data_IF_383782561374
#
_entry.id   IF_383782561374
#
_cell.length_a   1.000
_cell.length_b   1.000
_cell.length_c   1.000
_cell.angle_alpha   90.00
_cell.angle_beta   90.00
_cell.angle_gamma   90.00
#
_symmetry.space_group_name_H-M   'P 1'
#
loop_
_entity.id
_entity.type
_entity.pdbx_description
1 polymer ?
#
# COMPACT_ATOMS: atom_id res chain seq x y z
N UNK A 1 11.29 7.36 40.78
CA UNK A 1 10.28 6.88 40.24
C UNK A 1 10.41 5.48 39.68
N UNK A 2 9.78 4.66 40.56
CA UNK A 2 10.20 3.14 40.05
C UNK A 2 8.90 2.67 39.27
N UNK A 3 9.94 3.22 37.77
CA UNK A 3 9.76 2.52 36.52
C UNK A 3 9.37 0.84 36.90
N UNK A 4 7.38 0.80 36.96
CA UNK A 4 7.14 -0.82 36.92
C UNK A 4 7.83 -1.53 36.24
N UNK A 5 8.20 -2.69 36.96
CA UNK A 5 9.16 -3.99 36.56
C UNK A 5 8.21 -4.46 35.27
N UNK A 6 6.86 -4.38 34.83
CA UNK A 6 6.41 -4.71 34.11
C UNK A 6 6.44 -3.59 32.82
N UNK A 7 6.82 -2.24 32.57
CA UNK A 7 6.78 -1.46 31.60
C UNK A 7 8.63 -1.98 31.00
N UNK A 8 9.15 -2.45 31.85
CA UNK A 8 10.97 -2.83 31.51
C UNK A 8 10.30 -4.18 30.49
N UNK A 9 9.53 -5.26 31.21
CA UNK A 9 9.38 -6.30 30.44
C UNK A 9 8.84 -6.22 29.17
N UNK A 10 7.51 -5.55 28.96
CA UNK A 10 7.07 -4.91 27.83
C UNK A 10 7.80 -4.13 26.74
N UNK A 11 8.77 -3.05 27.27
CA UNK A 11 9.36 -2.55 26.23
C UNK A 11 10.69 -3.70 26.08
N UNK A 12 11.14 -4.31 26.31
CA UNK A 12 11.98 -5.48 26.05
C UNK A 12 10.87 -6.58 24.78
N UNK A 13 9.76 -7.00 25.40
CA UNK A 13 9.48 -7.91 24.44
C UNK A 13 8.76 -7.47 23.23
N UNK A 14 8.17 -5.80 22.80
CA UNK A 14 8.03 -5.40 22.09
C UNK A 14 9.38 -5.00 20.81
N UNK A 15 10.30 -4.33 21.75
CA UNK A 15 11.29 -3.88 20.77
C UNK A 15 12.42 -5.67 20.39
N UNK A 16 12.03 -6.86 21.21
CA UNK A 16 12.25 -8.11 20.19
C UNK A 16 11.39 -8.31 19.15
N UNK A 17 10.43 -8.35 19.14
CA UNK A 17 9.38 -8.57 18.04
C UNK A 17 9.36 -7.75 16.73
N UNK A 18 10.08 -6.34 17.04
CA UNK A 18 10.20 -4.99 16.03
C UNK A 18 11.51 -6.05 15.47
N UNK A 19 12.79 -6.64 16.18
CA UNK A 19 13.67 -6.91 15.93
C UNK A 19 13.33 -8.21 14.84
N UNK A 20 12.64 -9.55 15.26
CA UNK A 20 12.50 -10.41 14.59
C UNK A 20 11.44 -10.01 13.02
N UNK A 21 10.60 -9.22 13.67
CA UNK A 21 9.75 -8.79 11.79
C UNK A 21 10.87 -7.75 10.86
N UNK A 22 12.00 -7.13 11.69
CA UNK A 22 13.04 -6.47 10.52
C UNK A 22 13.63 -7.51 9.85
N UNK A 23 13.96 -8.37 10.62
CA UNK A 23 14.99 -9.82 9.89
C UNK A 23 14.10 -10.74 8.61
N UNK A 24 12.63 -10.64 8.97
CA UNK A 24 11.76 -11.38 8.25
C UNK A 24 11.69 -10.33 6.99
N UNK A 25 11.54 -8.93 7.13
CA UNK A 25 11.00 -7.87 6.18
C UNK A 25 12.30 -8.14 5.32
N UNK A 26 13.86 -8.05 6.19
CA UNK A 26 15.16 -8.21 5.41
C UNK A 26 15.15 -9.66 4.33
N UNK A 27 14.69 -10.81 5.10
CA UNK A 27 14.98 -11.62 4.45
C UNK A 27 14.07 -11.74 2.91
N UNK A 28 12.92 -11.72 3.14
CA UNK A 28 12.29 -11.37 2.24
C UNK A 28 12.46 -10.15 1.18
N UNK A 29 12.84 -9.25 1.16
CA UNK A 29 13.22 -8.07 0.40
C UNK A 29 14.64 -8.60 -0.46
N UNK A 30 15.34 -9.03 0.15
CA UNK A 30 16.21 -9.75 -0.30
C UNK A 30 16.28 -10.99 -1.43
N UNK A 31 15.37 -11.67 -0.67
CA UNK A 31 14.72 -12.92 -1.64
C UNK A 31 14.32 -12.20 -2.81
N UNK A 32 13.48 -11.28 -3.00
CA UNK A 32 12.45 -10.81 -4.04
C UNK A 32 13.42 -9.92 -5.21
N UNK A 33 14.82 -9.32 -4.31
CA UNK A 33 15.74 -8.82 -5.27
C UNK A 33 16.70 -9.71 -5.86
N UNK A 34 17.02 -10.98 -5.45
CA UNK A 34 17.66 -11.79 -5.91
C UNK A 34 17.03 -12.03 -7.12
N UNK A 35 15.33 -12.91 -6.60
CA UNK A 35 14.40 -13.24 -7.72
C UNK A 35 14.16 -12.43 -9.12
N UNK A 36 14.36 -11.46 -8.66
CA UNK A 36 13.71 -10.20 -10.24
C UNK A 36 15.55 -10.13 -10.82
N UNK A 37 16.61 -10.23 -10.08
CA UNK A 37 17.92 -9.99 -11.05
C UNK A 37 17.92 -10.63 -12.22
N UNK A 38 17.62 -11.79 -12.46
CA UNK A 38 17.70 -12.54 -13.31
C UNK A 38 17.08 -11.96 -14.31
N UNK A 39 15.67 -11.49 -14.35
CA UNK A 39 14.65 -10.80 -15.43
C UNK A 39 15.59 -9.59 -15.90
N UNK A 40 15.66 -9.14 -16.64
CA UNK A 40 16.63 -8.19 -17.40
C UNK A 40 15.64 -7.09 -17.96
N UNK A 41 14.22 -6.91 -16.84
CA UNK A 41 13.23 -5.73 -17.05
C UNK A 41 12.62 -5.71 -15.51
N UNK A 42 13.69 -4.14 -14.72
CA UNK A 42 12.98 -3.59 -14.02
C UNK A 42 13.59 -2.00 -13.35
N UNK A 43 13.97 -1.34 -14.52
CA UNK A 43 14.41 -0.06 -13.53
C UNK A 43 13.05 0.35 -12.45
N UNK A 44 12.26 -0.06 -12.95
CA UNK A 44 11.06 0.75 -11.43
C UNK A 44 10.58 -0.06 -10.58
N UNK A 45 10.87 -1.25 -10.41
CA UNK A 45 10.17 -2.24 -9.32
C UNK A 45 11.64 -2.19 -8.31
N UNK A 46 12.91 -2.06 -8.61
CA UNK A 46 14.28 -2.08 -7.72
C UNK A 46 14.03 -0.62 -6.79
N UNK A 47 13.53 0.64 -6.95
CA UNK A 47 13.32 1.65 -6.23
C UNK A 47 12.30 1.01 -4.87
N UNK A 48 11.39 0.54 -5.26
CA UNK A 48 10.24 -0.21 -3.81
C UNK A 48 11.21 -1.11 -3.59
N UNK A 49 12.12 -2.29 -3.49
CA UNK A 49 12.38 -3.64 -2.98
C UNK A 49 13.61 -2.89 -2.37
N UNK A 50 14.25 -1.80 -2.80
CA UNK A 50 15.58 -1.09 -2.56
C UNK A 50 15.34 -0.09 -1.36
N UNK A 51 13.90 0.60 -0.73
CA UNK A 51 13.24 1.14 0.17
C UNK A 51 12.96 -0.06 1.00
N UNK A 52 12.07 -1.19 0.69
CA UNK A 52 11.82 -2.04 1.59
C UNK A 52 12.94 -2.56 2.48
N UNK A 53 14.41 -2.79 1.96
CA UNK A 53 15.62 -3.31 2.61
C UNK A 53 15.60 -1.96 3.30
N UNK A 54 15.85 -0.95 2.86
CA UNK A 54 16.02 0.43 4.22
C UNK A 54 15.54 0.44 5.29
N UNK A 55 14.24 0.31 5.12
CA UNK A 55 12.79 0.27 6.17
C UNK A 55 13.16 -0.75 7.12
N UNK A 56 13.69 -2.22 6.40
CA UNK A 56 13.96 -3.36 7.30
C UNK A 56 15.51 -3.26 8.12
N UNK A 57 16.51 -2.52 7.79
CA UNK A 57 17.66 -2.39 8.28
C UNK A 57 17.39 -1.20 9.26
N UNK A 58 16.58 -0.31 9.49
CA UNK A 58 16.40 0.62 10.08
C UNK A 58 15.35 -0.02 11.07
N UNK A 59 14.33 -0.86 10.72
CA UNK A 59 13.88 -1.45 12.06
C UNK A 59 14.85 -2.59 13.00
N UNK A 60 15.16 -2.85 12.25
CA UNK A 60 16.57 -4.08 12.63
C UNK A 60 17.48 -3.59 13.68
N UNK A 61 17.98 -2.32 13.25
CA UNK A 61 19.03 -1.56 14.20
C UNK A 61 18.19 -0.92 15.06
N UNK A 62 17.13 -0.72 15.00
CA UNK A 62 15.93 0.11 16.33
C UNK A 62 15.51 -1.05 17.49
N UNK A 63 15.53 -2.01 16.69
CA UNK A 63 14.96 -3.68 17.24
C UNK A 63 16.02 -3.71 18.50
N UNK A 64 17.44 -4.06 17.71
CA UNK A 64 19.03 -4.39 18.79
C UNK A 64 19.16 -3.37 19.55
N UNK A 65 19.18 -2.12 19.06
CA UNK A 65 19.18 -0.70 20.31
C UNK A 65 18.42 -0.62 21.15
N UNK A 66 17.10 -1.54 20.88
CA UNK A 66 16.07 -1.12 22.03
C UNK A 66 16.55 -2.69 22.91
N UNK A 67 16.52 -3.84 22.43
CA UNK A 67 16.44 -4.54 23.11
C UNK A 67 17.73 -4.69 23.91
N UNK A 68 19.10 -4.51 23.24
CA UNK A 68 20.88 -4.16 23.55
C UNK A 68 20.49 -2.79 25.42
N UNK A 69 19.73 -1.90 24.90
CA UNK A 69 19.23 -1.14 25.75
C UNK A 69 19.18 -1.82 26.99
N UNK A 70 17.60 -2.09 26.89
CA UNK A 70 16.74 -2.98 27.85
C UNK A 70 18.00 -3.56 28.77
N UNK A 71 18.94 -4.51 28.25
CA UNK A 71 19.57 -5.67 28.87
C UNK A 71 20.80 -4.59 29.74
N UNK A 72 20.87 -4.53 29.01
CA UNK A 72 22.46 -3.48 29.64
C UNK A 72 22.31 -2.64 30.85
N UNK A 73 21.13 -2.13 30.83
CA UNK A 73 20.47 -0.77 31.20
C UNK A 73 21.33 0.73 31.36
N UNK A 74 22.03 0.75 30.37
CA UNK A 74 22.70 1.81 30.03
C UNK A 74 21.78 2.71 29.40
N UNK A 75 21.60 3.56 30.21
CA UNK A 75 20.78 4.87 30.19
C UNK A 75 21.36 5.49 28.68
N UNK A 76 22.74 5.39 28.23
CA UNK A 76 23.03 5.89 26.97
C UNK A 76 22.27 5.26 26.03
N UNK A 77 22.06 3.70 25.90
CA UNK A 77 21.87 3.57 24.87
C UNK A 77 20.28 3.60 24.46
N UNK A 78 19.40 3.60 25.75
CA UNK A 78 18.18 3.85 26.31
C UNK A 78 17.99 5.19 25.38
N UNK A 79 18.79 6.22 25.73
CA UNK A 79 18.75 7.86 25.36
C UNK A 79 18.77 8.18 23.84
N UNK A 80 19.34 7.33 23.19
CA UNK A 80 20.26 6.74 21.65
C UNK A 80 18.84 6.31 20.96
N UNK A 81 18.54 5.33 21.37
CA UNK A 81 17.07 4.66 20.57
C UNK A 81 16.37 5.81 21.30
N UNK A 82 15.44 6.56 22.21
CA UNK A 82 14.98 6.98 22.24
C UNK A 82 14.71 8.68 21.05
N UNK A 83 16.02 9.00 21.04
CA UNK A 83 16.00 10.28 20.34
C UNK A 83 15.81 9.60 19.04
N UNK A 84 16.28 8.39 18.31
CA UNK A 84 16.23 8.30 17.07
C UNK A 84 14.66 8.00 16.55
N UNK A 85 13.69 7.44 17.47
CA UNK A 85 12.31 7.47 17.43
C UNK A 85 11.94 8.74 17.50
N UNK A 86 12.54 9.83 18.48
CA UNK A 86 11.83 11.15 18.47
C UNK A 86 12.32 11.50 17.00
N UNK A 87 13.03 11.54 16.38
CA UNK A 87 13.82 12.18 14.75
C UNK A 87 12.70 11.60 14.05
N UNK A 88 12.17 10.21 13.88
CA UNK A 88 11.45 9.67 12.85
C UNK A 88 10.36 9.87 12.91
N UNK A 89 9.49 10.29 14.33
CA UNK A 89 8.38 10.62 14.56
C UNK A 89 8.07 12.04 14.25
N UNK A 90 8.77 12.89 14.41
CA UNK A 90 9.35 14.45 13.90
C UNK A 90 9.28 13.94 11.82
N UNK A 91 10.12 13.28 11.75
CA UNK A 91 10.10 13.29 10.36
C UNK A 91 8.67 12.60 9.17
N UNK A 92 7.61 11.25 10.05
CA UNK A 92 6.67 10.98 9.87
C UNK A 92 6.04 11.75 9.76
N UNK A 93 5.60 13.00 10.86
CA UNK A 93 4.91 14.38 11.04
C UNK A 93 4.47 15.38 10.05
N UNK A 94 6.04 15.23 9.54
CA UNK A 94 6.39 16.65 8.51
C UNK A 94 6.01 15.63 6.96
N UNK A 95 6.23 14.50 6.66
CA UNK A 95 5.72 13.98 5.82
C UNK A 95 4.46 13.64 5.91
N UNK A 96 3.74 13.48 6.69
CA UNK A 96 2.22 13.46 6.87
C UNK A 96 1.49 14.62 7.00
N UNK A 97 2.16 15.55 6.95
CA UNK A 97 1.33 17.31 7.27
C UNK A 97 1.88 17.56 5.39
N UNK A 98 3.12 17.24 5.02
CA UNK A 98 3.61 17.35 3.45
C UNK A 98 2.54 17.00 2.51
N UNK A 99 2.22 15.31 2.59
CA UNK A 99 1.69 14.69 1.90
C UNK A 99 -0.13 15.30 1.93
N UNK A 100 -0.63 15.82 3.31
CA UNK A 100 -2.01 16.34 3.51
C UNK A 100 -1.61 17.32 2.87
N UNK A 101 -0.98 18.14 2.78
CA UNK A 101 -0.93 19.70 2.01
C UNK A 101 -1.11 19.41 0.37
N UNK A 102 0.30 18.46 0.17
CA UNK A 102 0.68 18.29 -1.41
C UNK A 102 -0.54 17.17 -2.28
N UNK A 103 -1.85 16.81 -1.84
CA UNK A 103 -2.61 16.36 -2.01
C UNK A 103 -2.34 15.36 -3.69
N UNK A 104 -2.50 16.42 -4.39
CA UNK A 104 -2.74 16.71 -5.96
C UNK A 104 -1.47 15.81 -6.34
N UNK A 105 -0.42 16.29 -5.78
CA UNK A 105 1.26 16.16 -6.30
C UNK A 105 1.09 14.29 -5.87
N UNK A 106 0.59 13.82 -4.76
CA UNK A 106 0.68 12.54 -4.07
C UNK A 106 -0.06 11.63 -4.91
N UNK A 107 -1.14 12.12 -5.30
CA UNK A 107 -2.39 11.44 -6.09
C UNK A 107 -1.57 11.13 -7.63
N UNK A 108 -0.88 12.13 -8.16
CA UNK A 108 -0.19 11.99 -9.35
C UNK A 108 0.79 11.25 -9.87
N UNK A 109 1.50 11.29 -8.48
CA UNK A 109 2.89 10.60 -8.25
C UNK A 109 2.44 9.06 -8.19
N UNK A 110 1.37 9.05 -6.94
CA UNK A 110 0.98 7.54 -6.81
C UNK A 110 0.44 6.74 -8.22
N UNK A 111 -0.82 7.71 -8.71
CA UNK A 111 -0.99 6.86 -10.71
C UNK A 111 -0.01 6.83 -11.30
N UNK A 112 0.97 7.99 -11.43
CA UNK A 112 1.80 7.30 -12.60
C UNK A 112 2.77 6.17 -12.13
N UNK A 113 3.07 5.44 -11.24
CA UNK A 113 3.70 4.56 -10.50
C UNK A 113 2.43 3.56 -10.88
N UNK A 114 1.25 3.55 -10.37
CA UNK A 114 0.17 2.48 -10.61
C UNK A 114 -0.13 2.06 -12.26
N UNK A 115 0.31 3.04 -13.07
CA UNK A 115 -0.24 3.02 -14.77
C UNK A 115 0.91 2.17 -15.12
N UNK A 116 1.88 2.03 -14.60
CA UNK A 116 3.09 1.19 -14.92
C UNK A 116 2.90 -0.49 -14.97
N UNK A 117 1.60 -0.57 -14.39
CA UNK A 117 1.07 -1.82 -13.91
C UNK A 117 -0.07 -2.05 -14.82
N UNK A 118 -0.47 -1.53 -15.89
CA UNK A 118 -1.67 -1.80 -16.59
C UNK A 118 -0.89 -2.33 -18.18
N UNK A 119 -1.40 -2.84 -18.54
CA UNK A 119 -2.91 -3.61 -18.33
C UNK A 119 -2.51 -4.56 -16.84
N UNK A 120 -3.61 -4.87 -16.41
CA UNK A 120 -4.00 -5.63 -15.22
C UNK A 120 -3.80 -7.32 -15.77
N UNK A 121 -4.60 -7.36 -16.37
CA UNK A 121 -5.00 -8.52 -17.30
C UNK A 121 -3.82 -9.29 -17.92
N UNK A 122 -2.46 -8.13 -17.99
CA UNK A 122 -0.78 -9.36 -18.51
C UNK A 122 -0.24 -9.39 -17.42
N UNK A 123 -0.58 -9.51 -16.01
CA UNK A 123 0.26 -9.48 -14.93
C UNK A 123 0.13 -10.96 -14.52
N UNK A 124 0.81 -11.43 -13.35
CA UNK A 124 0.97 -12.68 -13.41
C UNK A 124 -0.33 -12.95 -12.44
N UNK A 125 -0.33 -14.83 -12.79
CA UNK A 125 -1.86 -14.87 -12.03
C UNK A 125 -1.79 -14.53 -10.44
N UNK A 126 -0.79 -14.82 -9.87
CA UNK A 126 -0.70 -14.54 -8.59
C UNK A 126 -0.90 -12.99 -7.84
N UNK A 127 -0.97 -11.90 -8.69
CA UNK A 127 -0.89 -10.66 -8.55
C UNK A 127 -2.32 -10.43 -8.63
N UNK A 128 -2.95 -10.74 -9.86
CA UNK A 128 -4.37 -10.80 -10.63
C UNK A 128 -5.44 -11.37 -8.91
N UNK A 129 -5.07 -12.81 -8.91
CA UNK A 129 -5.27 -13.32 -7.64
C UNK A 129 -5.52 -12.65 -5.99
N UNK A 130 -4.61 -11.73 -6.12
CA UNK A 130 -4.05 -10.82 -4.79
C UNK A 130 -5.43 -9.17 -4.64
N UNK A 131 -5.21 -9.15 -6.17
CA UNK A 131 -5.69 -8.17 -6.60
C UNK A 131 -7.14 -7.89 -6.71
N UNK A 132 -7.95 -9.83 -7.28
CA UNK A 132 -9.03 -9.59 -7.04
C UNK A 132 -9.56 -9.92 -5.67
N UNK A 133 -8.71 -10.39 -4.78
CA UNK A 133 -9.16 -10.86 -2.98
C UNK A 133 -9.28 -9.12 -2.74
N UNK A 134 -8.42 -8.12 -2.94
CA UNK A 134 -8.76 -6.76 -2.64
C UNK A 134 -9.79 -6.08 -3.51
N UNK A 135 -9.96 -5.88 -4.35
CA UNK A 135 -11.08 -5.73 -5.14
C UNK A 135 -12.63 -5.78 -4.01
N UNK A 136 -12.46 -7.79 -4.47
CA UNK A 136 -13.97 -8.18 -3.32
C UNK A 136 -14.06 -7.36 -2.05
N UNK A 137 -12.77 -7.61 -1.12
CA UNK A 137 -12.89 -6.79 -0.07
C UNK A 137 -13.22 -5.87 -0.05
N UNK A 138 -12.44 -4.62 -0.86
CA UNK A 138 -12.26 -3.40 -0.66
C UNK A 138 -13.91 -2.90 -1.75
N UNK A 139 -14.82 -3.50 -2.52
CA UNK A 139 -15.92 -3.22 -2.99
C UNK A 139 -15.43 -2.12 -4.26
N UNK A 140 -14.43 -2.25 -4.77
CA UNK A 140 -14.09 -1.38 -5.96
C UNK A 140 -13.33 -2.75 -7.29
N UNK A 141 -12.87 -1.46 -8.06
CA UNK A 141 -12.39 -1.96 -9.49
C UNK A 141 -11.36 -1.16 -9.85
N UNK A 142 -10.12 -1.70 -11.18
CA UNK A 142 -9.43 -1.16 -10.94
C UNK A 142 -7.95 -0.53 -10.11
N UNK A 143 -7.17 -0.15 -10.83
CA UNK A 143 -6.09 0.68 -10.08
C UNK A 143 -6.38 2.00 -10.36
N UNK A 144 -6.48 2.83 -11.73
CA UNK A 144 -6.08 4.22 -11.78
C UNK A 144 -7.38 4.75 -12.50
N UNK A 145 -7.96 3.85 -13.78
CA UNK A 145 -9.17 4.36 -14.65
C UNK A 145 -9.83 3.77 -14.52
N UNK A 146 -10.37 2.53 -13.15
CA UNK A 146 -11.66 1.50 -13.12
C UNK A 146 -11.44 0.37 -13.78
N UNK A 147 -12.65 0.09 -14.26
CA UNK A 147 -12.92 -1.58 -15.09
C UNK A 147 -11.90 -1.22 -16.24
N UNK A 148 -12.05 -0.37 -16.82
CA UNK A 148 -10.94 0.02 -17.94
C UNK A 148 -9.54 -0.39 -17.71
N UNK A 149 -8.87 -0.60 -16.28
CA UNK A 149 -7.46 -0.74 -16.18
C UNK A 149 -7.20 -2.27 -16.81
N UNK A 150 -8.13 -2.57 -16.82
CA UNK A 150 -8.31 -4.66 -17.14
C UNK A 150 -8.11 -5.00 -18.32
N UNK A 151 -8.72 -3.39 -19.08
CA UNK A 151 -8.96 -3.61 -20.61
C UNK A 151 -9.51 -4.49 -21.55
N UNK A 152 -8.96 -5.68 -21.48
CA UNK A 152 -9.33 -7.07 -21.97
C UNK A 152 -10.57 -8.05 -21.19
N UNK A 153 -10.22 -8.04 -20.24
CA UNK A 153 -11.20 -9.20 -19.34
C UNK A 153 -10.98 -8.61 -17.73
N UNK A 154 -12.82 -8.35 -17.45
CA UNK A 154 -12.93 -6.97 -16.08
C UNK A 154 -13.06 -8.45 -15.46
N UNK A 155 -13.09 -9.23 -14.07
CA UNK A 155 -12.67 -10.00 -13.62
C UNK A 155 -13.93 -9.96 -12.90
N UNK A 156 -14.41 -10.96 -12.36
CA UNK A 156 -15.97 -11.34 -11.64
C UNK A 156 -15.90 -10.61 -10.00
N UNK A 157 -14.54 -10.16 -9.75
CA UNK A 157 -14.28 -9.44 -8.90
C UNK A 157 -14.89 -7.81 -8.59
N UNK A 158 -14.54 -7.83 -9.64
CA UNK A 158 -15.26 -5.98 -9.88
C UNK A 158 -16.67 -5.77 -10.00
N UNK A 159 -17.50 -6.62 -10.17
CA UNK A 159 -19.02 -6.94 -10.53
C UNK A 159 -19.98 -6.76 -8.96
N UNK A 160 -20.92 -5.87 -9.42
CA UNK A 160 -21.29 -5.15 -8.35
C UNK A 160 -22.66 -6.03 -8.58
N UNK A 161 -23.26 -6.71 -6.93
CA UNK A 161 -24.14 -7.25 -6.93
C UNK A 161 -25.18 -6.85 -5.66
N UNK A 162 -24.97 -5.04 -5.48
CA UNK A 162 -25.65 -4.44 -4.48
C UNK A 162 -26.52 -3.31 -5.32
N UNK A 163 -27.70 -3.17 -4.61
CA UNK A 163 -29.06 -2.27 -5.08
C UNK A 163 -28.36 -0.79 -4.66
N UNK A 164 -27.41 -0.63 -4.30
CA UNK A 164 -27.10 1.12 -4.06
C UNK A 164 -26.15 1.35 -4.95
N UNK A 165 -26.89 2.79 -5.95
CA UNK A 165 -26.27 3.38 -6.96
C UNK A 165 -25.42 4.38 -6.65
N UNK A 166 -24.92 4.44 -5.32
CA UNK A 166 -23.73 5.24 -4.74
C UNK A 166 -22.25 5.19 -4.93
N UNK A 167 -22.18 3.58 -5.10
CA UNK A 167 -20.82 2.52 -4.76
C UNK A 167 -20.59 1.56 -6.42
N UNK A 168 -21.59 1.63 -6.93
CA UNK A 168 -21.47 1.28 -8.83
C UNK A 168 -21.91 2.27 -9.79
N UNK A 169 -21.01 2.10 -10.86
CA UNK A 169 -21.39 2.67 -12.21
C UNK A 169 -21.75 1.43 -13.11
N UNK A 170 -22.85 1.41 -13.53
CA UNK A 170 -23.42 0.22 -14.02
C UNK A 170 -23.27 -1.33 -13.58
N UNK A 171 -22.63 -1.87 -14.23
CA UNK A 171 -22.31 -3.34 -13.43
C UNK A 171 -21.10 -3.76 -12.61
N UNK A 172 -20.58 -2.97 -12.30
CA UNK A 172 -19.23 -2.71 -11.89
C UNK A 172 -18.91 -1.69 -10.71
N UNK A 173 -18.35 -1.74 -9.79
CA UNK A 173 -17.62 -1.34 -8.57
C UNK A 173 -17.06 0.05 -9.27
N UNK A 174 -17.14 1.37 -8.71
CA UNK A 174 -16.69 2.25 -9.24
C UNK A 174 -14.80 2.39 -8.44
N UNK A 175 -14.16 3.24 -8.99
CA UNK A 175 -12.95 3.56 -8.27
C UNK A 175 -13.37 4.28 -7.08
N UNK A 176 -12.76 4.12 -6.00
CA UNK A 176 -12.95 4.42 -4.38
C UNK A 176 -12.43 5.99 -5.04
N UNK A 177 -13.98 6.59 -4.54
CA UNK A 177 -14.39 8.55 -4.14
C UNK A 177 -13.46 8.69 -3.21
N UNK A 178 -12.69 9.58 -3.32
CA UNK A 178 -11.58 10.23 -1.45
C UNK A 178 -13.21 10.81 -1.53
N UNK A 179 -13.92 11.17 -0.42
CA UNK A 179 -14.63 11.90 0.21
C UNK A 179 -14.62 13.20 0.13
N UNK A 180 -14.76 13.68 -1.05
CA UNK A 180 -14.82 15.20 -0.57
C UNK A 180 -15.90 15.24 -2.33
N UNK A 181 -17.08 16.03 -1.81
CA UNK A 181 -18.41 16.57 -2.76
C UNK A 181 -17.59 17.57 -3.61
N UNK A 182 -17.62 16.78 -5.06
CA UNK A 182 -17.07 18.09 -6.37
C UNK A 182 -17.90 16.83 -7.48
N UNK A 183 -19.20 17.65 -8.39
CA UNK A 183 -19.62 16.63 -9.38
C UNK A 183 -19.22 16.71 -10.56
N UNK A 184 -17.82 16.29 -11.14
CA UNK A 184 -17.41 16.22 -11.94
C UNK A 184 -18.27 15.34 -13.30
N UNK A 185 -19.21 16.18 -13.87
CA UNK A 185 -19.91 15.72 -15.08
C UNK A 185 -19.25 15.03 -15.90
N UNK A 186 -19.58 13.47 -15.63
CA UNK A 186 -19.20 12.43 -16.83
C UNK A 186 -20.03 12.48 -17.58
N UNK A 187 -19.32 12.88 -19.11
CA UNK A 187 -20.07 12.93 -20.04
C UNK A 187 -20.28 11.34 -20.48
N UNK A 188 -21.38 11.13 -21.02
CA UNK A 188 -21.91 9.62 -21.78
C UNK A 188 -20.99 9.22 -22.68
N UNK A 189 -20.25 8.32 -22.53
CA UNK A 189 -19.53 6.97 -23.89
C UNK A 189 -21.12 6.74 -23.53
N UNK A 190 -21.40 6.84 -24.93
CA UNK A 190 -22.35 6.20 -25.58
C UNK A 190 -22.31 4.83 -25.90
N UNK A 191 -22.59 3.74 -24.89
CA UNK A 191 -22.96 2.57 -25.44
C UNK A 191 -24.43 2.09 -25.83
N UNK A 192 -24.39 2.43 -27.15
CA UNK A 192 -25.72 2.54 -27.86
C UNK A 192 -26.02 0.89 -28.00
N UNK A 193 -26.89 0.63 -27.49
CA UNK A 193 -28.23 -0.74 -27.68
C UNK A 193 -29.24 -0.90 -26.75
N UNK A 194 -30.70 0.10 -26.95
CA UNK A 194 -31.80 -0.07 -27.30
C UNK A 194 -32.43 -0.57 -27.72
N UNK A 195 -33.08 -1.64 -28.34
CA UNK A 195 -34.13 -2.19 -28.40
C UNK A 195 -35.01 -1.99 -29.44
N UNK A 196 -35.36 -2.55 -30.64
CA UNK A 196 -36.75 -2.87 -31.36
C UNK A 196 -37.19 -2.12 -32.59
N UNK A 197 -37.22 -2.48 -33.53
CA UNK A 197 -38.03 -2.17 -34.65
C UNK A 197 -38.27 -3.20 -35.47
N UNK A 198 -39.38 -3.62 -35.06
CA UNK A 198 -40.55 -4.16 -36.33
C UNK A 198 -41.89 -4.43 -35.22
N UNK A 199 -42.68 -3.72 -36.74
CA UNK A 199 -44.27 -4.71 -36.81
C UNK A 199 -44.41 -4.36 -38.55
N UNK A 200 -44.45 -5.22 -39.50
CA UNK A 200 -45.76 -4.46 -40.21
C UNK A 200 -46.97 -5.38 -40.05
#
# INVERSE_FOLDING_TARGET
>A
MAVNKCIKYLLFFFNLLFWISGCIILGVSIYLKVSKHDNKITEDTLPAVDLMIAIGVIIMVLGFLGCCGAIRENRCMLLLFFIFLLLIFILLLAAGIAAAVGESKVKDWVKERLEKFTPLSSQDQQVKDDLEQLQRELKCCGLVNGPADWQTSVPPSCRCNATSTEVCSGMYYNTVRTRTSEPQNLSPLSDGNDVRRKPT
#
